data_IF_619458729290
#
_entry.id   IF_619458729290
#
_cell.length_a   1.000
_cell.length_b   1.000
_cell.length_c   1.000
_cell.angle_alpha   90.00
_cell.angle_beta   90.00
_cell.angle_gamma   90.00
#
_symmetry.space_group_name_H-M   'P 1'
#
loop_
_entity.id
_entity.type
_entity.pdbx_description
1 polymer ?
#
# COMPACT_ATOMS: atom_id res chain seq x y z
N UNK A 1 32.28 -9.52 18.05
CA UNK A 1 30.50 -8.91 17.37
C UNK A 1 31.47 -7.91 16.31
N UNK A 2 30.75 -7.99 15.15
CA UNK A 2 31.18 -7.16 14.08
C UNK A 2 29.90 -6.46 14.05
N UNK A 3 29.66 -4.44 14.15
CA UNK A 3 28.78 -3.84 14.30
C UNK A 3 28.98 -2.81 12.54
N UNK A 4 28.01 -2.66 12.07
CA UNK A 4 28.13 -1.94 10.73
C UNK A 4 26.53 -1.32 10.71
N UNK A 5 26.40 0.35 10.87
CA UNK A 5 25.28 1.28 10.48
C UNK A 5 24.84 1.06 8.97
N UNK A 6 23.36 1.00 8.77
CA UNK A 6 22.99 0.85 7.04
C UNK A 6 23.75 2.10 6.44
N UNK A 7 24.09 2.92 7.05
CA UNK A 7 24.90 4.17 5.92
C UNK A 7 26.37 3.73 5.73
N UNK A 8 26.97 3.16 6.69
CA UNK A 8 28.18 2.72 6.69
C UNK A 8 28.57 1.51 5.25
N UNK A 9 27.25 0.44 5.41
CA UNK A 9 27.27 -0.33 5.09
C UNK A 9 26.90 -0.01 3.35
N UNK A 10 26.24 1.01 3.13
CA UNK A 10 25.87 1.57 1.71
C UNK A 10 26.81 1.96 1.19
N UNK A 11 27.57 2.96 1.59
CA UNK A 11 28.78 3.33 1.44
C UNK A 11 29.92 2.50 0.79
N UNK A 12 29.62 1.35 0.94
CA UNK A 12 30.99 0.19 0.74
C UNK A 12 30.64 -0.23 -0.55
N UNK A 13 29.76 -0.01 -1.46
CA UNK A 13 29.19 0.30 -2.43
C UNK A 13 29.66 0.76 -3.96
N UNK A 14 30.57 0.22 -4.59
CA UNK A 14 31.44 1.19 -5.98
C UNK A 14 30.30 1.92 -6.17
N UNK A 15 28.93 1.49 -6.48
CA UNK A 15 27.88 2.16 -7.17
C UNK A 15 26.63 2.14 -6.46
N UNK A 16 26.11 3.25 -6.11
CA UNK A 16 24.66 3.02 -5.31
C UNK A 16 23.45 3.91 -5.94
N UNK A 17 22.45 3.20 -6.27
CA UNK A 17 21.49 3.96 -7.01
C UNK A 17 20.01 3.96 -5.94
N UNK A 18 18.65 4.35 -6.20
CA UNK A 18 17.79 4.18 -5.20
C UNK A 18 16.50 4.71 -6.01
N UNK A 19 15.94 4.39 -6.17
CA UNK A 19 14.28 4.28 -6.40
C UNK A 19 12.97 4.68 -5.09
N UNK A 20 12.22 5.78 -5.01
CA UNK A 20 11.22 6.23 -4.34
C UNK A 20 10.40 6.94 -4.68
N UNK A 21 9.09 7.42 -4.77
CA UNK A 21 8.07 8.30 -4.73
C UNK A 21 8.32 9.47 -4.06
N UNK A 22 9.14 9.33 -3.11
CA UNK A 22 9.39 10.76 -1.93
C UNK A 22 10.36 10.99 -1.37
N UNK A 23 11.11 10.94 -2.73
CA UNK A 23 12.95 11.34 -2.04
C UNK A 23 12.95 12.74 -1.83
N UNK A 24 12.12 13.81 -2.45
CA UNK A 24 12.47 14.75 -2.86
C UNK A 24 12.52 15.48 -1.76
N UNK A 25 11.96 15.94 -0.46
CA UNK A 25 12.24 16.29 0.70
C UNK A 25 13.60 15.98 1.14
N UNK A 26 13.92 14.90 0.59
CA UNK A 26 15.49 14.19 1.89
C UNK A 26 16.58 14.46 0.66
N UNK A 27 16.48 15.45 -0.13
CA UNK A 27 17.30 15.46 -1.15
C UNK A 27 18.57 15.85 -0.95
N UNK A 28 18.52 16.76 0.24
CA UNK A 28 19.98 17.03 0.98
C UNK A 28 20.54 16.22 1.62
N UNK A 29 19.93 15.40 2.45
CA UNK A 29 20.32 14.43 3.33
C UNK A 29 21.08 13.20 2.67
N UNK A 30 20.14 12.75 1.19
CA UNK A 30 20.78 11.78 0.17
C UNK A 30 22.15 12.18 -0.15
N UNK A 31 21.85 13.47 -0.61
CA UNK A 31 23.40 13.82 -1.20
C UNK A 31 24.55 13.90 -0.19
N UNK A 32 24.28 14.72 1.24
CA UNK A 32 25.28 14.66 2.00
C UNK A 32 26.29 13.51 2.82
N UNK A 33 24.79 12.49 2.82
CA UNK A 33 25.71 10.62 3.33
C UNK A 33 26.20 9.80 2.32
N UNK A 34 25.40 9.94 0.86
CA UNK A 34 25.76 9.25 -0.15
C UNK A 34 26.03 9.23 -1.33
N UNK A 35 25.98 10.79 -1.58
CA UNK A 35 26.44 11.48 -2.88
C UNK A 35 25.42 11.15 -3.84
N UNK A 36 24.27 11.07 -3.29
CA UNK A 36 23.17 10.80 -4.38
C UNK A 36 22.74 11.97 -4.97
N UNK A 37 22.16 12.11 -6.21
CA UNK A 37 21.10 13.11 -6.67
C UNK A 37 19.96 12.55 -6.40
N UNK A 38 18.95 13.09 -6.45
CA UNK A 38 17.47 13.00 -6.52
C UNK A 38 17.07 13.75 -7.76
N UNK A 39 16.43 12.88 -8.44
CA UNK A 39 15.92 13.40 -10.24
C UNK A 39 14.38 13.21 -9.86
N UNK A 40 13.33 13.84 -9.78
CA UNK A 40 12.24 13.64 -9.97
C UNK A 40 11.94 13.19 -11.57
N UNK A 41 11.31 12.31 -11.85
CA UNK A 41 10.84 11.52 -13.16
C UNK A 41 9.25 11.96 -13.49
N UNK A 42 8.71 12.63 -14.47
CA UNK A 42 7.62 13.19 -14.69
C UNK A 42 6.48 12.15 -14.56
N UNK A 43 5.42 11.69 -13.79
CA UNK A 43 4.31 10.65 -13.76
C UNK A 43 3.91 10.17 -15.89
N UNK A 44 3.88 8.79 -15.33
CA UNK A 44 2.98 8.93 -17.23
C UNK A 44 1.76 9.16 -17.50
N UNK A 45 0.24 9.68 -16.22
CA UNK A 45 -0.25 10.62 -16.43
C UNK A 45 -0.44 11.73 -15.81
N UNK A 46 -1.28 12.58 -15.97
CA UNK A 46 -1.34 13.73 -14.94
C UNK A 46 -2.43 13.21 -13.60
N UNK A 47 -1.51 13.15 -12.53
CA UNK A 47 -2.00 13.53 -11.29
C UNK A 47 -3.56 13.71 -11.10
N UNK A 48 -4.71 13.28 -10.26
CA UNK A 48 -5.81 14.21 -10.37
C UNK A 48 -6.48 13.20 -8.81
N UNK A 49 -5.70 13.13 -8.03
CA UNK A 49 -6.05 12.95 -7.07
C UNK A 49 -6.47 14.05 -6.05
N UNK A 50 -7.12 14.03 -5.50
CA UNK A 50 -7.79 15.25 -4.45
C UNK A 50 -7.63 14.87 -3.19
N UNK A 51 -6.40 15.77 -2.17
CA UNK A 51 -5.99 15.78 -1.36
C UNK A 51 -7.01 16.56 -0.22
N UNK A 52 -7.51 15.94 0.55
CA UNK A 52 -8.37 16.64 1.42
C UNK A 52 -7.69 17.11 2.67
N UNK A 53 -8.33 18.66 3.24
CA UNK A 53 -7.40 19.23 4.24
C UNK A 53 -7.51 17.97 5.68
N UNK A 54 -6.87 18.25 6.79
CA UNK A 54 -7.25 17.30 7.87
C UNK A 54 -8.33 17.52 8.94
N UNK A 55 -8.99 17.02 9.40
CA UNK A 55 -9.96 16.80 10.66
C UNK A 55 -9.68 16.70 11.83
N UNK A 56 -9.57 17.65 12.50
CA UNK A 56 -8.89 17.49 14.20
C UNK A 56 -10.17 17.12 14.87
N UNK A 57 -10.26 16.25 15.76
CA UNK A 57 -11.59 16.12 16.46
C UNK A 57 -11.03 16.03 18.03
N UNK A 58 -11.47 17.17 19.36
CA UNK A 58 -11.14 17.00 20.52
C UNK A 58 -11.08 15.49 21.13
N UNK A 59 -12.08 14.78 20.95
CA UNK A 59 -11.57 13.10 21.39
C UNK A 59 -11.47 12.11 20.79
N UNK A 60 -10.27 11.21 20.77
CA UNK A 60 -9.81 9.95 19.87
C UNK A 60 -11.59 9.15 19.77
N UNK A 61 -12.57 9.05 20.46
CA UNK A 61 -13.82 8.16 20.39
C UNK A 61 -14.28 8.87 19.00
N UNK A 62 -14.10 10.34 19.74
CA UNK A 62 -14.88 11.22 18.58
C UNK A 62 -14.65 11.20 16.60
N UNK A 63 -12.97 11.22 16.77
CA UNK A 63 -12.20 10.94 15.75
C UNK A 63 -13.09 9.87 14.74
N UNK A 64 -12.74 8.84 15.81
CA UNK A 64 -13.21 7.27 14.92
C UNK A 64 -14.74 6.92 14.77
N UNK A 65 -15.49 7.39 15.65
CA UNK A 65 -16.83 7.76 15.12
C UNK A 65 -17.40 8.14 13.98
N UNK A 66 -16.55 9.30 13.95
CA UNK A 66 -16.62 10.50 13.03
C UNK A 66 -16.17 9.56 11.51
N UNK A 67 -15.05 8.78 11.77
CA UNK A 67 -14.12 8.21 10.71
C UNK A 67 -15.23 6.79 10.26
N UNK A 68 -16.18 6.07 10.87
CA UNK A 68 -17.26 4.71 10.58
C UNK A 68 -18.14 5.43 10.13
N UNK A 69 -18.11 6.77 10.20
CA UNK A 69 -19.53 7.55 9.26
C UNK A 69 -18.98 8.24 7.98
N UNK A 70 -18.18 8.53 8.02
CA UNK A 70 -17.41 8.77 6.54
C UNK A 70 -17.31 7.16 5.34
N UNK A 71 -16.62 6.58 6.42
CA UNK A 71 -16.54 5.02 5.73
C UNK A 71 -17.89 4.04 4.90
N UNK A 72 -18.94 4.37 5.92
CA UNK A 72 -20.74 4.36 5.74
C UNK A 72 -20.73 5.20 4.01
N UNK A 73 -20.83 6.27 3.87
CA UNK A 73 -21.45 6.90 3.46
C UNK A 73 -20.84 6.61 1.85
N UNK A 74 -18.94 6.28 2.23
CA UNK A 74 -19.14 5.85 0.90
C UNK A 74 -18.76 4.66 0.50
N UNK A 75 -19.12 3.69 1.38
CA UNK A 75 -19.17 2.20 1.06
C UNK A 75 -20.57 2.17 0.57
N UNK A 76 -21.61 2.24 1.00
CA UNK A 76 -22.96 2.88 0.04
C UNK A 76 -23.32 3.29 -1.21
N UNK A 77 -22.24 4.15 -1.22
CA UNK A 77 -22.22 4.87 -2.88
C UNK A 77 -20.90 3.40 -3.91
N UNK A 78 -20.49 2.58 -3.15
CA UNK A 78 -19.80 1.70 -3.80
C UNK A 78 -18.27 2.06 -3.74
N UNK A 79 -18.02 3.18 -2.91
CA UNK A 79 -16.38 3.59 -3.16
C UNK A 79 -15.42 2.45 -2.75
N UNK A 80 -14.17 2.17 -2.71
CA UNK A 80 -13.21 1.42 -2.27
C UNK A 80 -12.76 2.55 -1.21
N UNK A 81 -11.99 1.68 0.10
CA UNK A 81 -11.82 2.63 1.19
C UNK A 81 -10.18 1.72 1.25
N UNK A 82 -9.60 2.56 1.95
CA UNK A 82 -8.39 2.22 2.58
C UNK A 82 -8.11 2.89 3.98
N UNK A 83 -8.54 2.30 5.12
CA UNK A 83 -7.78 3.19 6.41
C UNK A 83 -6.23 2.82 6.84
N UNK A 84 -5.53 3.68 7.44
CA UNK A 84 -4.10 3.55 7.62
C UNK A 84 -4.20 4.04 9.07
N UNK A 85 -3.58 3.20 10.40
CA UNK A 85 -3.23 3.36 11.71
C UNK A 85 -2.04 2.73 11.99
N UNK A 86 -1.72 3.76 12.73
CA UNK A 86 -0.22 3.52 13.34
C UNK A 86 0.22 2.26 14.41
N UNK A 87 -0.85 1.43 14.50
CA UNK A 87 -0.56 0.46 15.31
C UNK A 87 -1.69 -0.31 15.41
N UNK A 88 -1.50 -2.09 15.78
CA UNK A 88 -2.47 -2.80 15.46
C UNK A 88 -3.89 -2.64 16.06
N UNK A 89 -3.83 -2.23 17.67
CA UNK A 89 -4.82 -2.34 18.71
C UNK A 89 -5.38 -0.74 18.31
N UNK A 90 -4.87 -0.03 17.23
CA UNK A 90 -6.19 1.36 16.48
C UNK A 90 -6.47 0.57 15.58
N UNK A 91 -5.95 -0.41 14.83
CA UNK A 91 -6.87 -0.77 13.88
C UNK A 91 -7.57 -2.10 14.22
N UNK A 92 -7.52 -3.36 15.16
CA UNK A 92 -8.78 -4.13 16.08
C UNK A 92 -9.71 -3.20 16.45
N UNK A 93 -9.43 -1.67 16.96
CA UNK A 93 -10.37 -1.17 17.55
C UNK A 93 -11.00 -0.63 16.31
N UNK A 94 -10.88 -0.35 15.02
CA UNK A 94 -11.61 0.58 13.66
C UNK A 94 -12.63 -0.42 13.38
N UNK A 95 -11.53 -1.60 13.25
CA UNK A 95 -11.95 -3.00 13.35
C UNK A 95 -13.35 -3.52 13.58
N UNK A 96 -13.23 -3.79 15.10
CA UNK A 96 -14.44 -3.57 16.13
C UNK A 96 -15.84 -2.57 15.41
N UNK A 97 -15.54 -1.25 15.40
CA UNK A 97 -16.59 -0.19 15.11
C UNK A 97 -17.41 -0.60 13.54
N UNK A 98 -16.67 -0.87 12.94
CA UNK A 98 -17.16 -1.35 11.42
C UNK A 98 -18.13 -2.59 11.78
N UNK A 99 -17.47 -3.68 12.53
CA UNK A 99 -18.41 -5.08 12.99
C UNK A 99 -19.67 -4.38 13.61
N UNK A 100 -19.74 -3.85 14.59
CA UNK A 100 -20.95 -3.19 14.90
C UNK A 100 -21.44 -2.07 14.38
N UNK A 101 -21.85 -2.05 13.30
CA UNK A 101 -22.41 -1.02 12.09
C UNK A 101 -22.35 -2.25 10.93
N UNK A 102 -21.92 -3.66 10.96
CA UNK A 102 -22.19 -4.37 9.97
C UNK A 102 -21.40 -4.21 8.76
N UNK A 103 -20.44 -3.39 8.52
CA UNK A 103 -19.13 -3.35 7.50
C UNK A 103 -18.42 -3.94 7.32
N UNK A 104 -18.19 -5.33 6.23
CA UNK A 104 -17.34 -5.84 6.21
C UNK A 104 -16.21 -5.53 5.80
N UNK A 105 -15.32 -5.80 6.41
CA UNK A 105 -13.94 -5.09 5.88
C UNK A 105 -12.43 -6.04 6.25
N UNK A 106 -11.58 -5.67 5.74
CA UNK A 106 -10.17 -6.48 5.52
C UNK A 106 -9.48 -5.59 6.87
N UNK A 107 -8.50 -6.65 7.53
CA UNK A 107 -7.18 -6.02 8.54
C UNK A 107 -5.84 -6.69 8.14
N UNK A 108 -5.20 -5.53 7.74
CA UNK A 108 -3.28 -5.78 7.07
C UNK A 108 -2.75 -5.44 8.76
N UNK A 109 -2.07 -6.83 9.48
CA UNK A 109 -1.36 -6.31 10.56
C UNK A 109 -0.09 -6.34 10.26
N UNK A 110 0.95 -6.65 9.09
CA UNK A 110 1.94 -6.53 8.43
C UNK A 110 2.52 -8.28 9.33
N UNK A 111 2.02 -9.02 9.41
CA UNK A 111 2.12 -10.32 10.11
C UNK A 111 2.71 -11.67 8.77
N UNK A 112 1.75 -11.38 7.57
CA UNK A 112 1.48 -12.38 6.45
C UNK A 112 1.92 -12.34 5.01
N UNK A 113 2.51 -11.56 4.55
CA UNK A 113 3.28 -10.28 3.74
C UNK A 113 2.03 -11.11 2.39
N UNK A 114 2.89 -12.07 1.91
CA UNK A 114 1.90 -13.28 1.14
C UNK A 114 0.83 -13.17 0.99
N UNK A 115 -0.12 -13.20 2.15
CA UNK A 115 -1.84 -13.47 1.96
C UNK A 115 -2.13 -11.86 1.96
N UNK A 116 -1.72 -10.91 2.87
CA UNK A 116 -2.06 -9.34 2.96
C UNK A 116 -1.69 -8.90 1.69
N UNK A 117 -0.82 -9.42 0.57
CA UNK A 117 -0.91 -8.98 -1.05
C UNK A 117 -1.47 -9.37 -1.54
N UNK A 118 -2.23 -10.78 -1.67
CA UNK A 118 -3.46 -10.75 -2.05
C UNK A 118 -5.19 -9.87 -1.86
N UNK A 119 -4.93 -9.72 -0.53
CA UNK A 119 -5.77 -8.95 0.03
C UNK A 119 -5.94 -7.16 -0.66
N UNK A 120 -4.62 -6.64 -0.57
CA UNK A 120 -4.15 -5.61 -0.74
C UNK A 120 -4.58 -5.35 -2.68
N UNK A 121 -3.89 -6.27 -2.98
CA UNK A 121 -4.65 -6.48 -4.89
C UNK A 121 -6.24 -6.39 -4.90
N UNK A 122 -6.62 -7.11 -4.05
CA UNK A 122 -8.36 -6.40 -4.38
C UNK A 122 -8.81 -5.74 -3.58
N UNK A 123 -8.18 -4.14 -2.72
CA UNK A 123 -8.71 -3.62 -2.19
C UNK A 123 -9.60 -2.91 -2.86
N UNK A 124 -8.93 -2.50 -4.26
CA UNK A 124 -10.03 -1.62 -5.65
C UNK A 124 -11.10 -1.93 -5.33
N UNK A 125 -11.69 -3.33 -5.33
CA UNK A 125 -13.17 -3.67 -5.81
C UNK A 125 -14.36 -2.54 -5.15
N UNK A 126 -15.58 -2.61 -6.09
CA UNK A 126 -16.45 -2.10 -5.41
C UNK A 126 -16.91 -2.17 -3.93
N UNK A 127 -16.92 -1.44 -3.49
CA UNK A 127 -17.61 -1.70 -1.72
C UNK A 127 -16.60 -1.95 -0.62
N UNK A 128 -15.18 -2.40 -1.22
CA UNK A 128 -14.39 -2.75 -0.38
C UNK A 128 -13.88 -1.73 0.75
N UNK A 129 -13.30 -2.29 1.67
CA UNK A 129 -12.97 -2.00 2.61
C UNK A 129 -11.61 -2.47 3.83
N UNK A 130 -11.02 -1.50 3.49
CA UNK A 130 -9.64 -2.07 4.07
C UNK A 130 -8.93 -1.81 5.09
N UNK A 131 -8.50 -1.97 6.12
CA UNK A 131 -7.74 -0.89 7.48
C UNK A 131 -6.25 -1.84 7.37
N UNK A 132 -5.33 -0.77 7.31
CA UNK A 132 -3.59 -1.32 7.44
C UNK A 132 -2.80 -0.42 8.48
N UNK A 133 -2.18 -1.35 9.37
CA UNK A 133 -1.29 -0.84 10.07
C UNK A 133 -0.15 -0.54 9.27
N UNK A 134 0.10 0.74 9.94
CA UNK A 134 1.32 1.09 9.28
C UNK A 134 1.64 1.23 7.60
N UNK A 135 2.28 0.55 7.38
CA UNK A 135 2.61 0.49 6.14
C UNK A 135 2.35 -0.96 5.44
N UNK A 136 1.37 -1.73 5.94
CA UNK A 136 1.19 -3.14 5.81
C UNK A 136 0.69 -3.12 3.95
N UNK A 137 0.92 -3.91 3.44
CA UNK A 137 0.74 -4.09 1.82
C UNK A 137 1.46 -3.23 0.89
N UNK A 138 2.48 -2.80 1.39
CA UNK A 138 4.29 -1.90 0.71
C UNK A 138 3.93 -2.71 -0.27
N UNK A 139 4.36 -1.96 -1.52
CA UNK A 139 5.12 -2.43 -2.74
C UNK A 139 4.10 -3.72 -3.33
N UNK A 140 2.58 -3.19 -2.80
CA UNK A 140 1.57 -4.15 -4.02
C UNK A 140 0.59 -2.61 -4.02
N UNK A 141 0.45 -3.21 -5.08
CA UNK A 141 -0.14 -1.80 -5.72
C UNK A 141 -1.65 -2.13 -5.65
N UNK A 142 -3.01 -0.97 -5.35
CA UNK A 142 -4.11 -1.24 -5.51
C UNK A 142 -4.76 -0.60 -6.74
N UNK A 143 -5.04 -1.59 -7.72
CA UNK A 143 -5.67 -1.24 -8.67
C UNK A 143 -7.03 -1.40 -8.50
N UNK A 144 -7.99 -0.47 -8.96
CA UNK A 144 -9.38 0.04 -9.59
C UNK A 144 -9.79 -1.03 -9.73
N UNK A 145 -11.27 -1.74 -9.64
CA UNK A 145 -11.92 -2.21 -10.11
C UNK A 145 -11.30 -4.42 -9.60
N UNK A 146 -10.17 -3.94 -8.69
CA UNK A 146 -8.95 -5.28 -8.58
C UNK A 146 -8.37 -5.65 -9.64
N UNK A 147 -7.38 -6.69 -9.43
CA UNK A 147 -6.52 -6.69 -9.99
C UNK A 147 -6.60 -8.21 -11.11
N UNK A 148 -7.27 -8.71 -11.77
CA UNK A 148 -7.76 -9.49 -13.01
C UNK A 148 -6.57 -10.64 -13.11
N UNK A 149 -5.20 -10.50 -13.47
CA UNK A 149 -4.63 -11.32 -13.50
C UNK A 149 -3.79 -11.84 -11.90
N UNK A 150 -4.28 -11.31 -10.59
CA UNK A 150 -4.09 -11.59 -9.76
C UNK A 150 -5.39 -12.72 -9.18
N UNK A 151 -6.41 -12.00 -9.36
CA UNK A 151 -7.68 -13.28 -9.40
C UNK A 151 -7.59 -14.57 -10.63
N UNK A 152 -7.17 -14.18 -11.39
CA UNK A 152 -6.73 -15.51 -12.53
C UNK A 152 -5.76 -16.29 -11.90
N UNK A 153 -4.61 -16.02 -11.82
CA UNK A 153 -3.40 -16.72 -11.12
C UNK A 153 -4.29 -17.47 -9.79
N UNK A 154 -4.83 -16.78 -8.85
CA UNK A 154 -5.60 -17.52 -7.52
C UNK A 154 -6.27 -18.75 -7.78
N UNK A 155 -7.77 -18.57 -9.18
CA UNK A 155 -8.40 -19.30 -9.66
C UNK A 155 -8.05 -20.44 -10.10
N UNK A 156 -6.71 -20.66 -10.69
CA UNK A 156 -5.93 -21.51 -11.65
C UNK A 156 -5.07 -22.50 -10.56
N UNK A 157 -5.11 -21.51 -9.50
CA UNK A 157 -4.28 -22.56 -8.05
C UNK A 157 -5.00 -23.06 -7.44
N UNK A 158 -6.17 -22.85 -7.11
CA UNK A 158 -7.48 -23.16 -6.08
C UNK A 158 -8.17 -24.38 -7.27
N UNK A 159 -7.89 -24.58 -8.61
CA UNK A 159 -8.01 -25.67 -9.68
C UNK A 159 -6.97 -26.56 -9.52
N UNK A 160 -5.72 -26.45 -8.91
CA UNK A 160 -4.83 -27.19 -9.04
C UNK A 160 -3.67 -27.38 -10.11
N UNK A 161 -4.22 -26.01 -11.09
CA UNK A 161 -3.59 -25.64 -12.47
C UNK A 161 -2.16 -25.12 -12.40
N UNK A 162 -0.96 -25.51 -12.34
CA UNK A 162 0.13 -24.39 -12.26
C UNK A 162 0.53 -23.81 -13.31
N UNK A 163 0.58 -22.78 -13.07
CA UNK A 163 1.28 -22.27 -14.88
C UNK A 163 2.19 -22.58 -15.05
N UNK A 164 2.32 -23.76 -16.12
CA UNK A 164 3.85 -23.60 -17.46
C UNK A 164 4.48 -22.38 -17.04
N UNK A 165 5.52 -22.43 -16.64
CA UNK A 165 6.50 -21.08 -16.96
C UNK A 165 7.13 -20.92 -18.32
N UNK A 166 5.90 -20.63 -19.48
CA UNK A 166 6.62 -19.81 -20.83
C UNK A 166 5.79 -18.47 -20.59
N UNK A 167 6.90 -17.85 -20.07
CA UNK A 167 6.78 -16.49 -20.15
C UNK A 167 7.37 -16.22 -21.53
N UNK A 168 6.69 -15.57 -21.90
CA UNK A 168 5.94 -15.03 -23.36
C UNK A 168 6.70 -13.55 -23.20
N UNK A 169 8.23 -13.68 -23.75
CA UNK A 169 9.23 -12.72 -24.11
C UNK A 169 8.33 -11.47 -25.22
N UNK A 170 7.66 -10.87 -23.97
CA UNK A 170 7.10 -9.65 -24.67
C UNK A 170 7.99 -8.77 -24.96
N UNK A 171 8.67 -9.23 -26.13
CA UNK A 171 9.34 -8.07 -26.86
C UNK A 171 10.47 -7.29 -26.30
N UNK A 172 11.70 -8.28 -26.92
CA UNK A 172 12.97 -6.90 -26.85
C UNK A 172 12.82 -6.27 -28.02
N UNK A 173 12.20 -5.17 -28.43
CA UNK A 173 12.10 -4.10 -29.61
C UNK A 173 13.08 -3.88 -29.57
N UNK A 174 14.75 -4.30 -30.55
CA UNK A 174 15.47 -3.14 -30.58
C UNK A 174 15.01 -1.90 -31.57
N UNK A 175 15.70 -0.68 -30.50
CA UNK A 175 16.06 0.27 -31.43
C UNK A 175 16.53 1.12 -29.98
#
# INVERSE_FOLDING_TARGET
MATITLQNYFRLYDKLAGMTGTAETEAAEFYNTYGLHVVPIPTNLPIVRKDQVDFIYRSEMGKYNALVEDIIERNEKGQPILVGTISVEKSELVSELLDKRGIHHNVLNAKLHAKEADVVAQAGRIGSVTVATNMAGRGVDIILGGNPEALAERDLRSEGLEQSDEKVSLGTTNY
#
